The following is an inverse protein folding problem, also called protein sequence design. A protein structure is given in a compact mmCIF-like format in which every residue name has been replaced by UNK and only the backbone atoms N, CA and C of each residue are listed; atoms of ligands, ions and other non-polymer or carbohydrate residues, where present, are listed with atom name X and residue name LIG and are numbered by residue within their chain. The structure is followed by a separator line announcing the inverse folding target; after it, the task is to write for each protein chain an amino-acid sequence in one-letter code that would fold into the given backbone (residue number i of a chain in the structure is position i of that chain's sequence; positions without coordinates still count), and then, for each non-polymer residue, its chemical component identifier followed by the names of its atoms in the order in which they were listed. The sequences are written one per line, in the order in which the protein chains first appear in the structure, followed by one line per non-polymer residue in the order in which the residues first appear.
data_IF_558734199832
#
_entry.id   IF_558734199832
#
_cell.length_a   1.000
_cell.length_b   1.000
_cell.length_c   1.000
_cell.angle_alpha   90.00
_cell.angle_beta   90.00
_cell.angle_gamma   90.00
#
_symmetry.space_group_name_H-M   'P 1'
#
loop_
_entity.id
_entity.type
_entity.pdbx_description
1 polymer ?
#
# COMPACT_ATOMS: atom_id res chain seq x y z
N UNK A 1 75.88 -20.78 35.72
CA UNK A 1 76.95 -19.80 34.96
C UNK A 1 76.52 -18.82 35.60
N UNK A 2 77.19 -17.72 36.04
CA UNK A 2 77.27 -16.74 36.51
C UNK A 2 77.19 -15.46 35.37
N UNK A 3 76.19 -14.78 34.98
CA UNK A 3 76.06 -13.96 34.21
C UNK A 3 77.15 -12.61 34.05
N UNK A 4 78.17 -12.55 33.05
CA UNK A 4 78.96 -11.25 33.62
C UNK A 4 78.32 -10.13 33.24
N UNK A 5 78.46 -9.04 33.66
CA UNK A 5 78.12 -7.48 33.63
C UNK A 5 78.84 -6.98 32.66
N UNK A 6 79.47 -7.61 31.53
CA UNK A 6 79.99 -6.77 31.00
C UNK A 6 79.18 -7.22 29.30
N UNK A 7 78.41 -7.58 29.19
CA UNK A 7 77.47 -8.40 27.88
C UNK A 7 76.16 -7.06 27.63
N UNK A 8 75.92 -6.16 28.11
CA UNK A 8 74.39 -5.82 28.15
C UNK A 8 74.61 -4.16 27.59
N UNK A 9 75.21 -3.73 26.84
CA UNK A 9 75.83 -2.78 26.27
C UNK A 9 75.84 -2.34 24.61
N UNK A 10 75.55 -3.56 23.87
CA UNK A 10 75.96 -3.17 22.54
C UNK A 10 73.83 -3.50 21.54
N UNK A 11 74.02 -2.73 21.26
CA UNK A 11 72.94 -2.10 20.63
C UNK A 11 72.44 -3.04 19.52
N UNK A 12 71.88 -4.10 19.72
CA UNK A 12 71.68 -5.14 18.85
C UNK A 12 69.71 -5.26 19.05
N UNK A 13 69.02 -5.07 18.74
CA UNK A 13 67.64 -5.86 19.02
C UNK A 13 67.26 -6.77 18.26
N UNK A 14 67.51 -7.52 19.51
CA UNK A 14 67.36 -9.42 19.35
C UNK A 14 65.87 -9.49 19.72
N UNK A 15 65.20 -8.42 18.56
CA UNK A 15 63.85 -9.18 18.56
C UNK A 15 63.43 -10.07 17.75
N UNK A 16 62.28 -11.17 17.51
CA UNK A 16 62.01 -11.59 16.63
C UNK A 16 61.74 -11.35 15.36
N UNK A 17 61.69 -9.96 15.12
CA UNK A 17 61.33 -9.14 13.92
C UNK A 17 62.39 -8.20 13.21
N UNK A 18 63.83 -9.02 13.83
CA UNK A 18 64.92 -8.15 13.35
C UNK A 18 65.71 -8.75 12.23
N UNK A 19 65.10 -9.13 10.98
CA UNK A 19 65.43 -9.69 9.75
C UNK A 19 66.80 -8.38 9.31
N UNK A 20 67.89 -8.37 9.62
CA UNK A 20 68.29 -7.61 9.05
C UNK A 20 68.14 -7.52 7.05
N UNK A 21 67.45 -7.71 6.57
CA UNK A 21 67.09 -7.58 5.17
C UNK A 21 67.62 -6.60 4.27
N UNK A 22 68.92 -7.17 4.53
CA UNK A 22 70.00 -5.97 3.48
C UNK A 22 69.22 -5.37 2.09
N UNK A 23 68.59 -3.66 2.66
CA UNK A 23 68.48 -3.38 1.72
C UNK A 23 68.72 -1.84 3.00
N UNK A 24 70.02 -1.55 2.97
CA UNK A 24 70.14 -0.13 3.37
C UNK A 24 70.00 0.87 2.09
N UNK A 25 68.72 1.53 2.42
CA UNK A 25 68.16 2.51 1.71
C UNK A 25 69.23 3.58 1.74
N UNK A 26 70.18 3.74 1.12
CA UNK A 26 71.34 4.83 1.06
C UNK A 26 70.45 5.94 0.35
N UNK A 27 70.08 6.83 1.42
CA UNK A 27 69.25 8.03 0.97
C UNK A 27 70.91 8.75 0.02
N UNK A 28 70.76 8.30 -1.11
CA UNK A 28 70.99 9.52 -2.22
C UNK A 28 70.96 10.91 -2.04
N UNK A 29 71.51 11.41 -1.02
CA UNK A 29 72.03 12.46 -1.07
C UNK A 29 72.10 13.81 -1.73
N UNK A 30 71.27 14.04 -3.13
CA UNK A 30 71.64 14.44 -4.27
C UNK A 30 72.17 16.15 -4.11
N UNK A 31 72.06 16.49 -2.94
CA UNK A 31 72.62 17.58 -2.70
C UNK A 31 73.88 17.83 -2.02
N UNK A 32 74.94 18.78 -2.46
CA UNK A 32 76.60 18.89 -1.49
C UNK A 32 75.95 18.88 -0.30
N UNK A 33 76.43 19.51 1.07
CA UNK A 33 76.33 19.71 2.08
C UNK A 33 76.61 21.55 1.97
N UNK A 34 75.81 22.11 2.69
CA UNK A 34 76.35 23.71 2.62
C UNK A 34 77.26 23.81 3.82
N UNK A 35 78.12 24.10 4.05
CA UNK A 35 79.57 24.44 4.42
C UNK A 35 79.72 25.11 6.18
N UNK A 36 78.07 26.19 6.34
CA UNK A 36 77.96 26.29 7.77
C UNK A 36 76.55 26.08 8.78
N UNK A 37 76.09 25.05 8.17
CA UNK A 37 74.68 24.81 8.76
C UNK A 37 74.65 24.67 10.32
N UNK A 38 73.58 25.38 11.28
CA UNK A 38 73.65 24.97 12.16
C UNK A 38 73.47 23.39 12.78
N UNK A 39 73.50 22.58 14.14
CA UNK A 39 73.15 21.17 14.09
C UNK A 39 71.68 20.79 13.57
N UNK A 40 70.91 21.46 13.88
CA UNK A 40 69.22 21.58 14.61
C UNK A 40 68.94 21.54 12.91
N UNK A 41 69.34 22.97 12.11
CA UNK A 41 69.06 22.68 10.72
C UNK A 41 69.92 21.50 10.28
N UNK A 42 70.79 20.77 9.92
CA UNK A 42 71.35 19.46 9.77
C UNK A 42 70.25 18.13 9.88
N UNK A 43 69.98 18.43 11.13
CA UNK A 43 68.73 16.95 11.30
C UNK A 43 67.25 17.40 10.66
N UNK A 44 67.05 18.84 10.32
CA UNK A 44 65.67 18.96 9.82
C UNK A 44 66.24 18.87 8.43
N UNK A 45 67.02 18.95 7.53
CA UNK A 45 67.89 18.21 5.88
C UNK A 45 67.23 17.31 6.19
N UNK A 46 68.35 15.86 7.05
CA UNK A 46 68.10 14.70 7.14
C UNK A 46 67.11 14.22 6.89
N UNK A 47 65.96 14.43 7.89
CA UNK A 47 64.47 13.99 8.05
C UNK A 47 63.85 14.54 7.18
N UNK A 48 64.03 15.68 5.91
CA UNK A 48 63.30 15.80 5.10
C UNK A 48 63.82 14.78 3.39
N UNK A 49 65.15 14.79 3.61
CA UNK A 49 65.89 13.84 3.15
C UNK A 49 65.30 12.48 2.78
N UNK A 50 65.19 12.04 3.90
CA UNK A 50 64.92 10.76 4.50
C UNK A 50 63.31 10.44 3.76
N UNK A 51 62.56 11.71 4.38
CA UNK A 51 60.67 11.54 3.92
C UNK A 51 60.89 11.59 2.40
N UNK A 52 61.61 12.35 1.68
CA UNK A 52 61.68 12.57 0.67
C UNK A 52 61.96 10.77 -0.44
N UNK A 53 63.15 10.66 0.46
CA UNK A 53 63.19 9.18 -0.26
C UNK A 53 62.21 8.21 0.29
N UNK A 54 61.59 7.63 1.43
CA UNK A 54 60.57 7.40 1.80
C UNK A 54 59.59 7.40 0.49
N UNK A 55 59.17 8.77 0.36
CA UNK A 55 57.99 8.77 -0.57
C UNK A 55 58.19 8.94 -2.39
N UNK A 56 59.74 8.60 -2.71
CA UNK A 56 60.00 8.42 -3.82
C UNK A 56 60.05 7.02 -4.30
N UNK A 57 59.52 5.98 -3.25
CA UNK A 57 59.65 4.90 -3.05
C UNK A 57 58.41 4.15 -3.52
N UNK A 58 57.22 5.58 -3.40
CA UNK A 58 55.95 5.21 -3.57
C UNK A 58 55.30 5.31 -5.21
N UNK A 59 55.29 3.94 -5.90
CA UNK A 59 54.87 4.19 -7.69
C UNK A 59 53.49 4.95 -7.01
N UNK A 60 53.46 5.76 -8.50
CA UNK A 60 51.92 6.37 -8.99
C UNK A 60 50.89 5.60 -9.13
N UNK A 61 50.72 4.48 -9.65
CA UNK A 61 50.05 3.50 -9.64
C UNK A 61 49.76 2.68 -8.09
N UNK A 62 50.81 3.25 -6.97
CA UNK A 62 49.83 2.03 -5.83
C UNK A 62 49.43 3.41 -5.60
N UNK A 63 49.96 4.99 -5.82
CA UNK A 63 48.73 6.01 -5.13
C UNK A 63 47.33 5.82 -5.74
N UNK A 64 47.52 5.82 -6.94
CA UNK A 64 46.05 5.20 -8.01
C UNK A 64 45.29 4.08 -7.49
N UNK A 65 45.72 3.02 -6.71
CA UNK A 65 44.92 2.11 -6.31
C UNK A 65 44.83 2.22 -5.37
N UNK A 66 45.89 3.13 -4.42
CA UNK A 66 45.13 3.75 -2.52
C UNK A 66 43.62 4.14 -2.59
N UNK A 67 43.63 5.27 -4.06
CA UNK A 67 42.69 6.11 -4.37
C UNK A 67 41.31 5.65 -4.66
N UNK A 68 41.65 4.37 -5.76
CA UNK A 68 40.83 3.70 -6.21
C UNK A 68 39.79 2.61 -4.95
N UNK A 69 40.65 2.29 -4.25
CA UNK A 69 39.91 1.74 -3.15
C UNK A 69 39.19 2.82 -2.30
N UNK A 70 39.71 3.22 -1.67
CA UNK A 70 39.02 4.83 -1.38
C UNK A 70 37.51 5.40 -1.79
N UNK A 71 37.86 5.32 -3.02
CA UNK A 71 36.75 5.48 -4.02
C UNK A 71 35.62 4.29 -4.08
N UNK A 72 35.89 3.32 -4.77
CA UNK A 72 35.12 2.27 -4.40
C UNK A 72 34.10 2.18 -2.93
N UNK A 73 35.25 2.16 -2.05
CA UNK A 73 34.67 1.76 -0.63
C UNK A 73 33.14 3.07 -0.02
N UNK A 74 33.55 4.29 -0.76
CA UNK A 74 32.87 5.85 -0.57
C UNK A 74 31.55 5.47 -1.42
N UNK A 75 31.77 4.87 -2.66
CA UNK A 75 30.43 4.66 -3.59
C UNK A 75 29.72 3.77 -3.25
N UNK A 76 30.22 2.65 -2.61
CA UNK A 76 29.47 1.73 -1.99
C UNK A 76 28.44 2.00 -0.62
N UNK A 77 29.19 2.79 0.35
CA UNK A 77 28.56 3.20 1.22
C UNK A 77 27.51 4.26 1.09
N UNK A 78 27.72 5.16 -0.02
CA UNK A 78 26.82 6.20 -0.54
C UNK A 78 25.58 5.16 -1.10
N UNK A 79 25.72 4.05 -1.93
CA UNK A 79 24.31 3.22 -2.61
C UNK A 79 23.83 2.73 -1.78
N UNK A 80 24.72 1.78 -0.36
CA UNK A 80 23.90 1.72 0.52
C UNK A 80 23.19 2.36 1.49
N UNK A 81 23.77 3.49 2.06
CA UNK A 81 22.65 4.62 2.54
C UNK A 81 21.69 5.00 1.47
N UNK A 82 22.14 5.43 0.26
CA UNK A 82 21.05 5.85 -0.83
C UNK A 82 19.85 4.71 -0.89
N UNK A 83 20.13 3.60 -1.07
CA UNK A 83 19.18 2.67 -0.87
C UNK A 83 18.18 2.61 0.32
N UNK A 84 18.63 3.00 1.36
CA UNK A 84 18.22 2.61 2.87
C UNK A 84 17.35 3.96 2.61
N UNK A 85 17.67 5.02 2.41
CA UNK A 85 17.12 6.47 2.66
C UNK A 85 16.03 6.05 1.44
N UNK A 86 16.03 5.88 0.16
CA UNK A 86 15.12 6.02 -1.08
C UNK A 86 13.81 4.85 -0.55
N UNK A 87 14.37 3.76 0.01
CA UNK A 87 13.43 2.94 0.82
C UNK A 87 12.37 3.68 1.77
N UNK A 88 13.30 4.10 2.71
CA UNK A 88 12.50 4.60 3.83
C UNK A 88 11.67 5.99 3.17
N UNK A 89 12.16 6.57 2.12
CA UNK A 89 10.64 7.67 1.51
C UNK A 89 9.77 6.97 0.72
N UNK A 90 9.84 5.89 0.00
CA UNK A 90 9.00 5.22 -0.56
C UNK A 90 8.06 4.76 0.79
N UNK A 91 8.59 4.44 2.03
CA UNK A 91 7.82 3.77 2.83
C UNK A 91 6.65 4.84 3.78
N UNK A 92 7.18 5.95 3.77
CA UNK A 92 6.65 7.10 4.09
C UNK A 92 5.59 7.25 3.59
N UNK A 93 5.89 7.31 1.78
CA UNK A 93 4.33 7.52 1.21
C UNK A 93 3.72 6.42 0.62
N UNK A 94 4.14 6.04 0.78
CA UNK A 94 2.81 4.40 1.10
C UNK A 94 2.15 4.47 2.31
N UNK A 95 2.54 4.88 3.34
CA UNK A 95 1.72 5.13 4.39
C UNK A 95 0.54 6.32 4.34
N UNK A 96 1.05 7.12 3.96
CA UNK A 96 0.35 8.57 3.49
C UNK A 96 -0.56 8.02 2.79
N UNK A 97 -0.46 7.34 1.65
CA UNK A 97 -1.46 7.06 0.23
C UNK A 97 -2.38 6.09 0.80
N UNK A 98 -1.86 5.11 1.92
CA UNK A 98 -3.17 4.40 2.41
C UNK A 98 -4.02 5.04 3.37
N UNK A 99 -3.68 6.32 3.74
CA UNK A 99 -3.94 6.69 4.87
C UNK A 99 -5.07 7.73 4.08
N UNK A 100 -4.86 8.24 3.01
CA UNK A 100 -5.75 9.35 2.20
C UNK A 100 -6.79 8.81 2.01
N UNK A 101 -6.65 7.33 1.07
CA UNK A 101 -7.78 6.75 0.88
C UNK A 101 -8.72 5.57 1.80
N UNK A 102 -8.38 5.69 2.99
CA UNK A 102 -8.87 5.32 4.25
C UNK A 102 -9.86 6.33 4.31
N UNK A 103 -9.27 7.81 4.50
CA UNK A 103 -10.17 8.51 4.73
C UNK A 103 -11.05 9.19 3.85
N UNK A 104 -11.04 9.17 2.36
CA UNK A 104 -11.39 9.23 1.45
C UNK A 104 -13.04 8.22 1.31
N UNK A 105 -12.71 6.92 1.74
CA UNK A 105 -13.55 6.14 1.84
C UNK A 105 -14.02 6.21 2.76
N UNK A 106 -13.64 6.46 4.29
CA UNK A 106 -14.41 7.19 5.12
C UNK A 106 -15.59 8.11 5.10
N UNK A 107 -15.13 8.99 4.29
CA UNK A 107 -15.84 10.21 3.10
C UNK A 107 -17.41 10.04 2.74
N UNK A 108 -16.75 8.76 1.82
CA UNK A 108 -17.48 8.26 0.69
C UNK A 108 -18.61 7.17 1.33
N UNK A 109 -18.51 6.58 2.71
CA UNK A 109 -18.98 6.15 2.66
C UNK A 109 -20.30 6.67 4.42
N UNK A 110 -19.87 7.60 4.57
CA UNK A 110 -20.80 8.75 5.00
C UNK A 110 -21.60 9.31 4.19
N UNK A 111 -21.21 9.73 3.12
CA UNK A 111 -22.55 10.15 1.91
C UNK A 111 -23.47 8.81 1.53
N UNK A 112 -22.64 8.24 1.74
CA UNK A 112 -23.37 7.01 0.94
C UNK A 112 -24.63 6.43 1.94
N UNK A 113 -24.32 6.36 3.37
CA UNK A 113 -25.30 6.21 4.55
C UNK A 113 -26.00 7.44 4.96
N UNK A 114 -25.88 8.53 4.53
CA UNK A 114 -26.76 10.00 4.67
C UNK A 114 -27.96 9.85 4.15
N UNK A 115 -27.28 9.43 2.50
CA UNK A 115 -28.57 8.99 1.77
C UNK A 115 -29.34 7.84 1.65
N UNK A 116 -28.94 6.63 2.21
CA UNK A 116 -29.55 5.65 2.67
C UNK A 116 -30.90 5.99 3.94
N UNK A 117 -30.06 6.70 4.94
CA UNK A 117 -31.30 7.00 5.37
C UNK A 117 -32.20 7.84 4.95
N UNK A 118 -32.05 9.14 4.25
CA UNK A 118 -33.03 9.93 3.47
C UNK A 118 -33.49 8.93 2.74
N UNK A 119 -33.54 7.52 2.02
CA UNK A 119 -34.10 6.88 0.86
C UNK A 119 -35.32 5.96 2.09
N UNK A 120 -34.51 5.73 3.53
CA UNK A 120 -35.07 4.54 4.31
C UNK A 120 -36.28 5.71 4.92
N UNK A 121 -36.11 6.84 5.53
CA UNK A 121 -36.84 8.19 6.11
C UNK A 121 -38.26 8.05 4.70
N UNK A 122 -38.31 8.62 3.95
CA UNK A 122 -39.04 9.06 2.65
C UNK A 122 -39.75 7.27 2.82
N UNK A 123 -39.61 6.31 2.89
CA UNK A 123 -40.04 4.89 2.60
C UNK A 123 -40.93 5.06 3.74
N UNK A 124 -40.37 4.98 5.11
CA UNK A 124 -41.34 5.10 6.25
C UNK A 124 -42.47 6.23 6.52
N UNK A 125 -41.53 7.80 5.75
CA UNK A 125 -43.08 8.59 5.72
C UNK A 125 -44.03 8.22 4.89
N UNK A 126 -43.64 7.41 3.47
CA UNK A 126 -44.93 7.07 2.76
C UNK A 126 -45.44 5.84 3.14
N UNK A 127 -45.04 4.74 4.28
CA UNK A 127 -45.48 3.83 5.01
C UNK A 127 -46.64 4.46 5.80
N UNK A 128 -46.58 5.49 6.19
CA UNK A 128 -46.81 6.21 7.81
C UNK A 128 -48.49 6.74 6.79
N UNK A 129 -48.42 7.27 6.10
CA UNK A 129 -49.21 8.60 5.48
C UNK A 129 -49.61 7.07 4.98
N UNK A 130 -49.62 5.94 4.14
CA UNK A 130 -50.99 4.72 3.73
C UNK A 130 -51.40 4.31 4.74
N UNK A 131 -50.49 4.34 5.63
CA UNK A 131 -51.68 3.54 6.92
C UNK A 131 -52.60 4.79 7.70
N UNK A 132 -52.15 5.69 7.36
CA UNK A 132 -53.38 7.36 7.63
C UNK A 132 -54.37 7.25 6.70
N UNK A 133 -54.31 6.55 5.77
CA UNK A 133 -54.84 6.76 4.63
C UNK A 133 -55.89 5.99 4.80
N UNK A 134 -55.49 4.64 5.53
CA UNK A 134 -56.06 3.16 5.07
C UNK A 134 -56.07 2.28 4.04
N UNK A 135 -55.02 3.08 2.96
CA UNK A 135 -54.73 2.66 2.05
C UNK A 135 -53.53 1.46 1.75
N UNK A 136 -52.65 1.60 2.90
CA UNK A 136 -51.42 0.33 2.94
C UNK A 136 -51.40 -0.77 3.22
N UNK A 137 -50.52 -1.22 1.76
CA UNK A 137 -50.30 -2.60 2.44
C UNK A 137 -50.17 -3.57 3.30
N UNK A 138 -50.08 -4.75 3.40
CA UNK A 138 -49.57 -5.58 4.41
C UNK A 138 -48.12 -5.32 4.94
N UNK A 139 -47.15 -5.33 3.96
CA UNK A 139 -45.74 -5.00 4.18
C UNK A 139 -45.74 -3.79 4.82
N UNK A 140 -46.20 -2.72 4.55
CA UNK A 140 -46.08 -1.63 4.74
C UNK A 140 -47.03 -1.16 6.37
N UNK A 141 -47.23 -1.83 6.68
CA UNK A 141 -48.33 -1.71 8.16
C UNK A 141 -47.24 -2.58 8.72
N UNK A 142 -47.05 -4.25 8.65
CA UNK A 142 -45.94 -4.62 9.64
C UNK A 142 -44.66 -4.08 9.61
N UNK A 143 -43.74 -3.03 8.78
CA UNK A 143 -42.87 -1.90 8.40
C UNK A 143 -42.77 -1.57 9.70
N UNK A 144 -44.01 -0.71 9.91
CA UNK A 144 -44.52 0.10 10.21
C UNK A 144 -44.80 0.16 12.20
N UNK A 145 -45.49 -1.79 12.20
CA UNK A 145 -45.47 -1.77 13.82
C UNK A 145 -44.42 -2.41 14.06
N UNK A 146 -43.42 -3.09 13.38
CA UNK A 146 -42.14 -3.91 13.45
C UNK A 146 -41.31 -2.84 14.37
N UNK A 147 -41.39 -1.67 13.82
CA UNK A 147 -40.46 -0.51 13.71
C UNK A 147 -40.59 -0.26 15.63
N UNK A 148 -41.90 0.19 15.92
CA UNK A 148 -42.56 0.16 16.88
C UNK A 148 -42.77 -0.16 17.69
N UNK A 149 -42.85 -1.90 17.58
CA UNK A 149 -42.24 -2.86 18.87
C UNK A 149 -40.66 -3.13 19.02
N UNK A 150 -39.56 -2.94 18.12
CA UNK A 150 -38.22 -2.80 18.04
C UNK A 150 -38.23 -1.31 18.85
N UNK A 151 -38.61 -0.71 18.81
CA UNK A 151 -38.40 0.97 19.57
C UNK A 151 -38.75 0.84 21.26
N UNK A 152 -39.71 0.27 21.22
CA UNK A 152 -40.58 -0.43 23.39
C UNK A 152 -39.52 -1.38 23.71
N UNK A 153 -39.00 -2.53 22.57
CA UNK A 153 -38.40 -3.49 23.20
C UNK A 153 -37.17 -3.08 23.68
N UNK A 154 -36.07 -1.64 22.47
CA UNK A 154 -34.75 -1.51 23.07
C UNK A 154 -35.38 -0.58 23.98
N UNK A 155 -36.16 0.03 24.29
CA UNK A 155 -36.71 1.07 25.45
C UNK A 155 -36.26 0.56 26.85
N UNK A 156 -36.98 -0.63 26.93
CA UNK A 156 -37.27 -1.65 27.49
C UNK A 156 -36.03 -2.31 28.01
N UNK A 157 -35.25 -2.72 27.47
CA UNK A 157 -33.73 -3.12 27.66
C UNK A 157 -32.98 -2.01 28.21
N UNK A 158 -32.86 -1.10 27.71
CA UNK A 158 -32.24 0.10 28.23
C UNK A 158 -32.66 0.33 29.28
N UNK A 159 -33.90 0.23 29.56
CA UNK A 159 -34.56 0.53 31.09
C UNK A 159 -34.02 -0.34 32.06
N UNK A 160 -33.54 -1.46 32.19
CA UNK A 160 -33.48 -2.61 32.58
C UNK A 160 -32.07 -2.77 32.65
N UNK A 161 -31.15 -2.58 31.52
CA UNK A 161 -30.08 -2.72 32.13
C UNK A 161 -29.43 -1.79 33.42
N UNK A 162 -28.83 -2.15 34.36
CA UNK A 162 -27.79 -1.89 35.28
C UNK A 162 -27.05 -1.12 35.03
N UNK A 163 -26.57 0.08 35.99
CA UNK A 163 -25.34 1.10 35.35
C UNK A 163 -24.07 0.54 35.03
N UNK A 164 -23.79 -0.64 35.47
CA UNK A 164 -22.05 -1.26 35.37
C UNK A 164 -22.30 -2.08 33.86
N UNK A 165 -23.72 -2.32 34.06
CA UNK A 165 -23.73 -3.38 32.71
C UNK A 165 -24.17 -2.73 31.58
N UNK A 166 -24.36 -1.10 31.38
CA UNK A 166 -24.84 -0.54 30.41
C UNK A 166 -22.91 0.09 30.05
N UNK A 167 -22.00 0.19 30.72
CA UNK A 167 -20.61 0.97 30.20
C UNK A 167 -20.09 -0.30 30.02
N UNK A 168 -20.47 -1.54 29.92
CA UNK A 168 -20.02 -2.99 28.98
C UNK A 168 -20.57 -3.07 27.88
N UNK A 169 -21.69 -2.60 27.84
CA UNK A 169 -22.69 -3.03 26.62
C UNK A 169 -21.87 -1.64 25.56
N UNK A 170 -21.84 -0.30 26.19
CA UNK A 170 -21.54 1.03 25.47
C UNK A 170 -19.96 0.27 24.67
N UNK A 171 -19.43 -0.23 25.76
CA UNK A 171 -18.13 -0.86 24.56
C UNK A 171 -17.74 -2.06 23.85
N UNK A 172 -18.95 -2.84 23.61
CA UNK A 172 -18.56 -3.82 23.06
C UNK A 172 -20.26 -4.38 22.37
N UNK A 173 -21.10 -4.13 23.03
CA UNK A 173 -22.69 -4.68 22.60
C UNK A 173 -23.39 -3.57 21.96
N UNK A 174 -23.40 -1.91 21.81
CA UNK A 174 -23.80 -1.28 21.12
C UNK A 174 -23.43 -1.32 19.32
N UNK A 175 -22.33 -2.25 19.13
CA UNK A 175 -21.95 -1.67 17.84
C UNK A 175 -22.81 -3.04 17.11
N UNK A 176 -22.54 -4.42 17.80
CA UNK A 176 -23.44 -5.31 17.21
C UNK A 176 -24.87 -5.40 17.59
N UNK A 177 -24.98 -4.92 18.54
CA UNK A 177 -27.04 -4.80 18.13
C UNK A 177 -27.90 -3.53 17.21
N UNK A 178 -26.74 -3.12 17.21
CA UNK A 178 -27.47 -1.79 16.13
C UNK A 178 -26.99 -2.29 14.63
N UNK A 179 -25.99 -3.19 14.45
CA UNK A 179 -25.51 -3.72 13.28
C UNK A 179 -26.80 -4.68 12.74
N UNK A 180 -27.25 -5.99 13.87
CA UNK A 180 -28.20 -6.81 13.54
C UNK A 180 -29.30 -6.34 13.19
N UNK A 181 -29.75 -5.15 13.97
CA UNK A 181 -31.18 -4.07 14.08
C UNK A 181 -30.94 -3.29 12.47
N UNK A 182 -29.83 -2.92 12.40
CA UNK A 182 -29.78 -2.46 10.76
C UNK A 182 -29.99 -3.15 9.57
N UNK A 183 -29.68 -4.30 10.06
CA UNK A 183 -29.63 -5.72 8.95
C UNK A 183 -31.15 -5.81 9.03
N UNK A 184 -31.66 -6.29 9.86
CA UNK A 184 -32.83 -6.69 9.91
C UNK A 184 -33.57 -5.82 9.42
N UNK A 185 -33.54 -4.36 9.62
CA UNK A 185 -34.35 -2.99 9.11
C UNK A 185 -34.13 -2.88 7.37
N UNK A 186 -33.06 -3.13 7.12
CA UNK A 186 -32.27 -2.96 5.61
C UNK A 186 -33.12 -4.09 4.74
N UNK A 187 -33.37 -5.32 5.42
CA UNK A 187 -34.04 -6.29 4.74
C UNK A 187 -35.96 -5.88 4.73
N UNK A 188 -36.36 -5.41 6.18
CA UNK A 188 -37.86 -5.55 5.77
C UNK A 188 -37.81 -3.91 4.71
N UNK A 189 -37.19 -3.07 4.78
CA UNK A 189 -37.63 -1.73 3.51
C UNK A 189 -37.08 -2.35 2.06
N UNK A 190 -35.92 -3.21 1.60
CA UNK A 190 -35.97 -4.00 0.56
C UNK A 190 -37.35 -4.99 0.50
N UNK A 191 -37.46 -5.44 1.37
CA UNK A 191 -39.15 -6.57 0.59
C UNK A 191 -40.07 -5.60 0.36
N UNK A 192 -40.45 -4.58 1.35
CA UNK A 192 -41.96 -3.43 1.11
C UNK A 192 -41.11 -2.95 -0.14
N UNK A 193 -40.02 -2.59 -0.50
CA UNK A 193 -39.60 -1.77 -1.94
C UNK A 193 -39.69 -3.13 -3.11
N UNK A 194 -39.59 -4.66 -2.99
CA UNK A 194 -39.69 -5.11 -3.60
C UNK A 194 -41.49 -6.00 -3.82
N UNK A 195 -42.00 -5.44 -2.89
CA UNK A 195 -43.56 -5.56 -3.10
C UNK A 195 -44.23 -4.46 -4.01
N UNK A 196 -43.75 -2.95 -4.05
CA UNK A 196 -44.02 -2.04 -4.57
C UNK A 196 -43.48 -2.08 -5.93
N UNK A 197 -42.27 -3.02 -6.25
CA UNK A 197 -41.75 -2.51 -7.56
C UNK A 197 -43.09 -4.00 -8.25
N UNK A 198 -43.31 -5.06 -7.54
CA UNK A 198 -44.09 -6.18 -8.11
C UNK A 198 -44.99 -6.14 -8.07
N UNK A 199 -45.80 -5.12 -7.01
CA UNK A 199 -46.96 -4.36 -7.74
C UNK A 199 -47.28 -3.72 -8.89
N UNK A 200 -45.90 -2.64 -9.51
CA UNK A 200 -46.03 -1.94 -9.97
C UNK A 200 -45.46 -2.90 -11.50
N UNK A 201 -44.80 -3.51 -11.59
CA UNK A 201 -44.31 -4.68 -12.64
C UNK A 201 -45.84 -5.47 -13.27
N UNK A 202 -46.50 -5.65 -12.21
CA UNK A 202 -47.92 -6.56 -12.54
C UNK A 202 -48.74 -5.48 -12.79
N UNK A 203 -49.25 -3.79 -12.64
CA UNK A 203 -49.94 -3.41 -13.20
C UNK A 203 -49.06 -2.69 -14.81
N UNK A 204 -48.01 -2.87 -14.81
CA UNK A 204 -47.82 -2.66 -15.81
C UNK A 204 -47.55 -3.66 -16.74
N UNK A 205 -47.63 -4.99 -16.69
CA UNK A 205 -47.94 -5.99 -17.40
C UNK A 205 -49.13 -5.90 -17.76
N UNK A 206 -50.51 -5.87 -16.56
CA UNK A 206 -51.92 -5.72 -17.05
C UNK A 206 -52.06 -4.32 -18.17
N UNK A 207 -51.14 -3.69 -18.30
CA UNK A 207 -51.47 -2.11 -19.09
C UNK A 207 -51.05 -2.38 -20.33
N UNK A 208 -49.86 -3.22 -20.09
CA UNK A 208 -49.43 -3.76 -21.59
C UNK A 208 -50.20 -4.78 -22.50
N UNK A 209 -50.59 -5.68 -21.06
CA UNK A 209 -51.48 -6.81 -21.98
C UNK A 209 -53.18 -6.31 -22.30
N UNK A 210 -53.35 -5.31 -22.15
CA UNK A 210 -54.67 -4.79 -22.19
C UNK A 210 -54.45 -3.66 -23.68
N UNK A 211 -53.35 -3.09 -23.71
CA UNK A 211 -52.77 -2.35 -24.40
C UNK A 211 -53.16 -3.43 -26.48
N UNK A 212 -51.91 -4.49 -26.00
CA UNK A 212 -51.98 -5.48 -26.61
C UNK A 212 -53.16 -6.63 -27.40
N UNK A 213 -54.16 -6.74 -26.51
CA UNK A 213 -55.22 -6.50 -26.37
C UNK A 213 -55.91 -6.24 -27.24
N UNK A 214 -56.02 -4.58 -26.88
CA UNK A 214 -57.09 -3.81 -27.98
C UNK A 214 -56.53 -3.84 -29.22
N UNK A 215 -55.24 -3.90 -29.60
CA UNK A 215 -54.40 -4.14 -30.90
C UNK A 215 -54.22 -4.97 -31.38
N UNK A 216 -54.62 -6.22 -31.12
CA UNK A 216 -55.02 -8.26 -31.29
C UNK A 216 -56.45 -8.24 -32.00
N UNK A 217 -57.52 -7.04 -32.04
CA UNK A 217 -58.49 -6.82 -32.51
C UNK A 217 -58.29 -6.62 -33.95
N UNK A 218 -57.17 -6.63 -34.35
CA UNK A 218 -56.41 -5.89 -35.71
C UNK A 218 -55.67 -6.94 -36.55
N UNK A 219 -55.88 -8.04 -36.87
CA UNK A 219 -54.98 -8.97 -37.86
C UNK A 219 -53.79 -9.68 -37.56
N UNK A 220 -53.43 -11.13 -37.66
CA UNK A 220 -52.38 -11.83 -38.34
C UNK A 220 -51.37 -12.17 -37.60
N UNK A 221 -50.72 -13.34 -37.67
CA UNK A 221 -49.38 -13.48 -36.92
C UNK A 221 -48.09 -13.12 -38.12
N UNK A 222 -47.33 -11.76 -37.43
CA UNK A 222 -45.90 -11.39 -38.40
C UNK A 222 -45.06 -11.11 -37.38
N UNK A 223 -44.16 -12.02 -37.14
CA UNK A 223 -42.28 -11.24 -36.58
C UNK A 223 -41.75 -11.27 -35.10
N UNK A 224 -41.46 -12.25 -34.75
CA UNK A 224 -41.25 -12.23 -33.13
C UNK A 224 -40.33 -10.32 -32.35
N UNK A 225 -40.93 -10.33 -31.19
CA UNK A 225 -40.62 -9.17 -30.58
C UNK A 225 -39.33 -8.93 -30.33
N UNK A 226 -38.72 -7.85 -29.47
CA UNK A 226 -37.59 -6.93 -29.61
C UNK A 226 -36.77 -7.88 -29.02
N UNK A 227 -36.66 -8.98 -27.79
CA UNK A 227 -35.60 -9.70 -27.20
C UNK A 227 -35.21 -10.82 -28.39
N UNK A 228 -35.82 -11.13 -30.20
CA UNK A 228 -35.39 -11.89 -30.73
C UNK A 228 -34.36 -11.35 -31.33
N UNK A 229 -34.43 -10.16 -31.92
CA UNK A 229 -33.82 -9.27 -32.29
C UNK A 229 -32.54 -8.95 -31.63
N UNK A 230 -32.78 -8.79 -30.21
CA UNK A 230 -31.26 -8.84 -29.21
C UNK A 230 -30.18 -10.34 -29.08
N UNK A 231 -31.15 -11.54 -29.29
CA UNK A 231 -30.37 -12.57 -29.16
C UNK A 231 -29.64 -12.53 -30.78
N UNK A 232 -30.56 -11.90 -31.63
CA UNK A 232 -29.78 -12.06 -33.33
C UNK A 232 -28.47 -11.23 -33.28
N UNK A 233 -28.62 -10.29 -32.31
CA UNK A 233 -27.71 -9.49 -32.48
C UNK A 233 -26.05 -9.99 -31.55
N UNK A 234 -26.76 -10.55 -30.39
CA UNK A 234 -25.44 -10.78 -29.63
C UNK A 234 -25.15 -11.87 -30.49
N UNK A 235 -25.61 -12.90 -30.94
CA UNK A 235 -24.99 -14.03 -31.97
C UNK A 235 -24.07 -13.42 -32.64
N UNK A 236 -24.23 -13.02 -33.94
CA UNK A 236 -23.18 -11.58 -34.66
C UNK A 236 -22.16 -11.04 -33.49
N UNK A 237 -22.57 -10.99 -32.89
CA UNK A 237 -20.84 -9.96 -32.09
C UNK A 237 -19.97 -10.98 -31.48
N UNK A 238 -20.39 -12.26 -31.31
CA UNK A 238 -19.72 -13.32 -30.53
C UNK A 238 -18.68 -13.81 -31.53
N UNK A 239 -18.97 -14.00 -33.46
CA UNK A 239 -18.07 -14.42 -34.27
C UNK A 239 -17.09 -14.07 -34.80
N UNK A 240 -16.78 -12.49 -34.24
CA UNK A 240 -15.61 -11.44 -34.35
C UNK A 240 -14.70 -11.56 -32.89
N UNK A 241 -13.62 -12.80 -33.56
CA UNK A 241 -12.28 -12.68 -32.57
C UNK A 241 -11.94 -11.81 -32.51
N UNK A 242 -12.09 -10.78 -31.14
CA UNK A 242 -11.31 -10.08 -30.73
C UNK A 242 -10.00 -10.27 -30.49
N UNK A 243 -8.98 -9.62 -31.33
CA UNK A 243 -7.53 -9.87 -30.92
C UNK A 243 -7.40 -8.97 -29.70
N UNK A 244 -7.61 -9.57 -28.86
CA UNK A 244 -7.22 -8.87 -27.62
C UNK A 244 -5.72 -8.77 -27.13
N UNK A 245 -5.34 -7.41 -26.24
CA UNK A 245 -4.71 -6.95 -25.78
C UNK A 245 -3.51 -8.25 -25.11
N UNK A 246 -3.96 -9.31 -24.68
CA UNK A 246 -2.99 -10.81 -24.54
C UNK A 246 -1.67 -10.95 -25.24
N UNK A 247 -1.55 -10.31 -26.39
CA UNK A 247 -0.66 -11.15 -27.08
C UNK A 247 -0.03 -10.59 -27.07
N UNK A 248 1.32 -9.74 -26.59
CA UNK A 248 2.26 -9.16 -26.03
C UNK A 248 2.80 -9.63 -25.36
N UNK A 249 2.41 -10.07 -24.36
CA UNK A 249 3.05 -10.64 -22.54
C UNK A 249 3.71 -12.23 -23.09
N UNK A 250 2.96 -12.63 -24.11
CA UNK A 250 3.67 -14.84 -24.10
C UNK A 250 4.41 -14.55 -25.61
N UNK A 251 5.16 -13.89 -25.44
CA UNK A 251 6.64 -14.42 -26.62
C UNK A 251 7.05 -15.70 -26.33
N UNK A 252 6.68 -16.55 -27.36
CA UNK A 252 7.11 -17.98 -27.22
C UNK A 252 7.42 -18.55 -28.33
N UNK A 253 8.86 -18.19 -29.17
CA UNK A 253 9.54 -19.45 -30.27
C UNK A 253 8.53 -20.34 -30.67
N UNK A 254 8.47 -20.34 -31.96
CA UNK A 254 8.85 -21.72 -33.15
C UNK A 254 9.47 -21.20 -34.05
N UNK A 255 10.49 -21.78 -33.70
CA UNK A 255 11.58 -22.33 -35.34
C UNK A 255 10.45 -23.00 -36.14
N UNK A 256 9.88 -22.48 -37.03
CA UNK A 256 10.20 -23.81 -37.94
C UNK A 256 10.97 -23.96 -39.61
N UNK A 257 11.41 -25.07 -39.87
CA UNK A 257 12.54 -25.18 -40.40
C UNK A 257 11.83 -24.85 -41.90
#
# INVERSE_FOLDING_TARGET
MSRSRGDSTRFTPTGVWAKPGTRSTTLQFADPAPKHETPQQKVKRLREAANRAKMAQVTKWDIMYLYGRLGADMLHKFTVYGIVFATGCISVLAVFSIGDMVVYNRRKRAIYFENQELEQARILQSARDAVISGSATPAQAALVEGIREEEEAMAQKKAERKIGSRLLWWLHGDWKEDKALSEQRKLAVDDVKNEQAGLGITQAVKEAVQDTRANSSSLEPSAGGPLDQLAANATSSTEKPSKGWSGWGFGGSKKSE
#
